data_IF_681654242867
#
_entry.id   IF_681654242867
#
_cell.length_a   1.000
_cell.length_b   1.000
_cell.length_c   1.000
_cell.angle_alpha   90.00
_cell.angle_beta   90.00
_cell.angle_gamma   90.00
#
_symmetry.space_group_name_H-M   'P 1'
#
loop_
_entity.id
_entity.type
_entity.pdbx_description
1 polymer ?
#
# COMPACT_ATOMS: atom_id res chain seq x y z
N UNK A 1 5.32 -20.74 -21.69
CA UNK A 1 4.96 -19.44 -20.46
C UNK A 1 3.71 -20.47 -19.31
N UNK A 2 3.29 -21.77 -19.82
CA UNK A 2 2.62 -22.39 -18.67
C UNK A 2 3.65 -22.96 -17.81
N UNK A 3 5.33 -22.80 -17.89
CA UNK A 3 6.33 -23.26 -16.93
C UNK A 3 5.90 -22.02 -15.65
N UNK A 4 6.15 -21.00 -16.30
CA UNK A 4 6.44 -20.00 -15.34
C UNK A 4 5.20 -19.08 -14.01
N UNK A 5 3.94 -20.14 -14.56
CA UNK A 5 2.34 -19.70 -14.16
C UNK A 5 2.70 -21.36 -13.27
N UNK A 6 3.34 -22.29 -13.73
CA UNK A 6 2.83 -23.67 -12.84
C UNK A 6 4.02 -23.13 -11.67
N UNK A 7 4.69 -22.68 -11.52
CA UNK A 7 6.07 -22.93 -10.95
C UNK A 7 5.41 -21.49 -9.75
N UNK A 8 4.69 -20.64 -10.32
CA UNK A 8 4.39 -19.44 -9.40
C UNK A 8 3.10 -19.98 -8.68
N UNK A 9 2.19 -20.66 -8.99
CA UNK A 9 1.11 -21.94 -8.39
C UNK A 9 1.99 -22.75 -7.37
N UNK A 10 3.03 -23.68 -7.49
CA UNK A 10 3.84 -24.38 -6.54
C UNK A 10 3.96 -23.58 -5.54
N UNK A 11 5.45 -22.37 -5.80
CA UNK A 11 5.95 -21.66 -4.69
C UNK A 11 4.80 -21.18 -4.06
N UNK A 12 3.73 -20.32 -4.27
CA UNK A 12 2.70 -19.94 -3.51
C UNK A 12 1.93 -21.47 -2.94
N UNK A 13 2.15 -22.22 -3.18
CA UNK A 13 0.88 -23.13 -2.67
C UNK A 13 1.96 -23.91 -1.32
N UNK A 14 3.17 -24.22 -1.61
CA UNK A 14 4.47 -24.53 -0.74
C UNK A 14 4.71 -23.78 0.24
N UNK A 15 4.12 -21.89 0.63
CA UNK A 15 4.67 -21.55 1.04
C UNK A 15 3.03 -20.91 1.72
N UNK A 16 2.05 -20.98 1.03
CA UNK A 16 0.94 -21.18 2.08
C UNK A 16 0.44 -22.00 3.05
N UNK A 17 0.42 -21.55 4.04
CA UNK A 17 0.20 -22.31 5.97
C UNK A 17 1.46 -22.49 6.15
N UNK A 18 2.79 -22.33 6.21
CA UNK A 18 4.41 -22.44 6.16
C UNK A 18 4.97 -21.43 6.67
N UNK A 19 5.20 -20.43 5.03
CA UNK A 19 5.95 -19.21 5.92
C UNK A 19 4.64 -17.54 5.23
N UNK A 20 3.87 -18.35 4.74
CA UNK A 20 2.60 -17.44 4.57
C UNK A 20 1.25 -17.68 4.92
N UNK A 21 0.53 -16.66 5.74
CA UNK A 21 -0.95 -17.09 6.00
C UNK A 21 -1.50 -16.38 5.07
N UNK A 22 -3.19 -16.66 4.52
CA UNK A 22 -4.30 -15.84 3.93
C UNK A 22 -4.35 -14.97 4.85
N UNK A 23 -4.27 -13.52 4.43
CA UNK A 23 -4.78 -12.43 4.77
C UNK A 23 -6.17 -12.44 5.41
N UNK A 24 -6.53 -12.20 6.92
CA UNK A 24 -7.81 -11.63 7.39
C UNK A 24 -8.56 -10.44 7.22
N UNK A 25 -8.88 -10.18 6.33
CA UNK A 25 -9.97 -8.83 5.83
C UNK A 25 -10.95 -8.52 7.06
N UNK A 26 -11.01 -7.33 7.46
CA UNK A 26 -12.63 -6.74 8.02
C UNK A 26 -13.32 -6.45 6.85
N UNK A 27 -14.16 -7.20 7.22
CA UNK A 27 -15.51 -6.57 6.16
C UNK A 27 -16.06 -4.66 6.73
N UNK A 28 -16.09 -4.33 5.29
CA UNK A 28 -16.38 -2.87 5.57
C UNK A 28 -17.87 -2.91 4.89
N UNK A 29 -18.88 -4.41 5.44
CA UNK A 29 -20.05 -3.94 4.61
C UNK A 29 -21.07 -3.46 6.18
N UNK A 30 -20.42 -3.05 7.32
CA UNK A 30 -21.19 -2.61 8.06
C UNK A 30 -21.04 -1.20 8.21
N UNK A 31 -20.43 -0.44 7.32
CA UNK A 31 -19.59 1.02 6.96
C UNK A 31 -20.71 1.93 6.31
N UNK A 32 -21.79 1.49 5.98
CA UNK A 32 -23.20 2.04 5.30
C UNK A 32 -22.61 2.99 3.96
N UNK A 33 -21.93 2.28 3.19
CA UNK A 33 -21.08 2.80 1.96
C UNK A 33 -21.82 3.05 0.73
N UNK A 34 -23.49 2.21 0.97
CA UNK A 34 -24.24 2.25 0.19
C UNK A 34 -24.93 3.81 -0.36
N UNK A 35 -25.52 4.19 -1.38
CA UNK A 35 -26.06 5.74 -2.50
C UNK A 35 -27.34 5.98 -1.72
N UNK A 36 -28.04 4.92 -0.34
CA UNK A 36 -29.11 5.24 0.10
C UNK A 36 -28.69 5.27 1.87
N UNK A 37 -27.27 5.49 2.17
CA UNK A 37 -27.09 5.87 3.66
C UNK A 37 -26.68 7.32 3.61
N UNK A 38 -26.62 7.78 4.89
CA UNK A 38 -26.51 9.21 5.10
C UNK A 38 -24.79 9.68 4.40
N UNK A 39 -24.59 10.38 3.76
CA UNK A 39 -23.35 10.70 2.97
C UNK A 39 -22.66 11.58 4.39
N UNK A 40 -21.21 10.80 5.01
CA UNK A 40 -20.13 11.57 5.19
C UNK A 40 -20.27 13.04 4.80
N UNK A 41 -19.67 13.74 6.18
CA UNK A 41 -19.67 15.15 5.72
C UNK A 41 -18.07 15.04 5.44
N UNK A 42 -18.27 16.27 4.35
CA UNK A 42 -16.60 16.66 4.16
C UNK A 42 -16.25 17.81 4.94
N UNK A 43 -14.89 16.70 5.22
CA UNK A 43 -13.76 17.75 5.88
C UNK A 43 -12.30 17.80 5.72
N UNK A 44 -12.08 19.56 4.92
CA UNK A 44 -11.20 19.13 4.31
C UNK A 44 -9.97 19.49 4.94
N UNK A 45 -8.79 18.69 4.30
CA UNK A 45 -7.58 18.39 4.68
C UNK A 45 -6.67 19.66 5.03
N UNK A 46 -6.78 20.74 4.66
CA UNK A 46 -7.17 22.71 4.67
C UNK A 46 -6.72 22.94 6.01
N UNK A 47 -8.26 22.60 6.45
CA UNK A 47 -8.58 23.35 8.09
C UNK A 47 -7.57 22.55 9.14
N UNK A 48 -7.63 21.54 9.23
CA UNK A 48 -6.20 21.04 9.56
C UNK A 48 -5.00 21.21 9.42
N UNK A 49 -4.31 21.38 8.51
CA UNK A 49 -2.71 22.14 8.18
C UNK A 49 -2.92 23.46 9.15
N UNK A 50 -4.13 24.69 8.83
CA UNK A 50 -3.59 25.27 9.23
C UNK A 50 -3.57 26.03 10.54
N UNK A 51 -4.84 24.61 11.08
CA UNK A 51 -4.63 25.42 12.45
C UNK A 51 -3.17 24.71 13.36
N UNK A 52 -2.32 24.19 12.97
CA UNK A 52 -1.02 23.64 13.03
C UNK A 52 -0.31 24.67 12.25
N UNK A 53 -0.41 25.93 11.59
CA UNK A 53 0.39 26.95 11.38
C UNK A 53 0.76 27.46 13.15
N UNK A 54 1.71 28.12 12.97
CA UNK A 54 1.73 29.09 14.24
C UNK A 54 1.12 30.42 13.66
N UNK A 55 0.29 30.66 15.03
CA UNK A 55 -0.94 31.86 14.70
C UNK A 55 0.50 33.06 14.97
N UNK A 56 0.83 33.79 13.63
CA UNK A 56 1.24 34.94 13.66
C UNK A 56 3.26 34.56 14.18
N UNK A 57 3.98 35.11 12.74
CA UNK A 57 5.28 35.46 13.25
C UNK A 57 6.19 36.26 14.04
N UNK A 58 5.93 35.70 15.38
CA UNK A 58 6.13 36.81 16.79
C UNK A 58 7.52 37.28 16.46
N UNK A 59 7.39 38.69 16.83
CA UNK A 59 7.96 39.34 16.07
C UNK A 59 9.59 39.44 17.23
N UNK A 60 9.57 38.30 17.91
CA UNK A 60 10.42 38.05 18.67
C UNK A 60 10.94 37.07 19.10
N UNK A 61 12.22 35.94 18.09
CA UNK A 61 12.31 34.57 18.83
C UNK A 61 12.26 34.57 20.01
N UNK A 62 11.72 33.52 20.21
CA UNK A 62 11.35 33.26 21.58
C UNK A 62 12.86 31.95 22.16
N UNK A 63 13.45 33.06 22.91
CA UNK A 63 14.75 32.01 23.72
C UNK A 63 13.65 30.44 24.47
N UNK A 64 14.40 29.68 23.61
CA UNK A 64 13.03 28.44 24.42
C UNK A 64 13.41 28.17 25.72
N UNK A 65 12.14 27.56 26.32
CA UNK A 65 11.86 26.66 27.68
C UNK A 65 11.91 25.45 26.95
N UNK A 66 12.66 24.28 27.80
CA UNK A 66 12.69 23.02 27.77
C UNK A 66 11.47 22.20 27.25
N UNK A 67 11.96 21.49 26.47
CA UNK A 67 10.80 20.94 25.90
C UNK A 67 10.62 19.54 26.99
N UNK A 68 8.65 20.03 27.63
CA UNK A 68 8.06 18.71 28.64
C UNK A 68 7.74 17.69 28.01
N UNK A 69 8.63 17.05 26.43
CA UNK A 69 8.46 15.95 26.14
C UNK A 69 9.15 16.05 24.72
N UNK A 70 9.94 15.02 24.01
CA UNK A 70 10.25 14.52 22.41
C UNK A 70 9.44 13.78 21.87
N UNK A 71 8.36 13.48 22.49
CA UNK A 71 6.82 12.27 21.82
C UNK A 71 6.33 13.74 20.74
N UNK A 72 6.38 12.31 19.66
CA UNK A 72 5.57 13.03 18.87
C UNK A 72 3.70 13.55 19.06
N UNK A 73 3.52 14.77 18.58
CA UNK A 73 2.17 14.83 19.29
C UNK A 73 0.92 13.97 17.80
N UNK A 74 -0.39 13.40 18.51
CA UNK A 74 -0.95 12.44 17.50
C UNK A 74 -1.40 12.93 16.30
N UNK A 75 -1.53 14.24 16.19
CA UNK A 75 -2.00 15.40 15.14
C UNK A 75 -1.04 15.06 13.92
N UNK A 76 0.82 15.33 14.52
CA UNK A 76 1.64 15.11 13.53
C UNK A 76 1.36 13.56 13.17
N UNK A 77 1.16 12.76 13.77
CA UNK A 77 1.28 11.55 13.16
C UNK A 77 -0.07 11.33 12.26
N UNK A 78 -1.37 12.19 12.56
CA UNK A 78 -2.50 12.26 11.48
C UNK A 78 -1.59 12.97 9.99
N UNK A 79 -0.82 14.26 10.31
CA UNK A 79 -0.49 14.84 8.89
C UNK A 79 0.23 13.85 8.19
N UNK A 80 1.40 13.37 8.96
CA UNK A 80 2.26 12.16 8.20
C UNK A 80 1.29 11.34 7.52
N UNK A 81 0.95 10.16 8.08
CA UNK A 81 -0.07 9.48 7.22
C UNK A 81 -1.00 10.46 5.78
N UNK A 82 -1.36 11.18 6.32
CA UNK A 82 -2.25 11.87 4.89
C UNK A 82 -1.05 12.23 4.04
N UNK A 83 0.03 12.65 4.46
CA UNK A 83 0.64 13.18 3.50
C UNK A 83 1.40 11.77 2.53
N UNK A 84 1.23 10.71 3.00
CA UNK A 84 2.12 9.25 3.03
C UNK A 84 1.46 8.72 2.00
N UNK A 85 -0.03 9.39 2.37
CA UNK A 85 -0.96 8.63 1.29
C UNK A 85 -1.05 9.54 0.27
N UNK A 86 -0.57 9.96 0.04
CA UNK A 86 -0.72 11.44 -1.29
C UNK A 86 0.63 10.95 -1.99
N UNK A 87 1.89 10.87 -1.76
CA UNK A 87 2.64 11.15 -2.33
C UNK A 87 3.88 9.98 -2.35
N UNK A 88 3.57 8.70 -0.99
CA UNK A 88 4.63 7.96 -1.16
C UNK A 88 5.98 7.93 -0.48
N UNK A 89 6.29 8.89 -1.24
CA UNK A 89 7.53 9.90 -0.66
C UNK A 89 7.38 11.00 0.27
N UNK A 90 7.48 11.28 1.13
CA UNK A 90 7.22 12.53 2.26
C UNK A 90 8.25 13.52 1.84
N UNK A 91 8.17 14.05 0.93
CA UNK A 91 10.09 15.13 0.76
C UNK A 91 9.82 16.05 2.29
N UNK A 92 10.95 16.78 2.39
CA UNK A 92 11.38 17.07 3.24
C UNK A 92 10.48 18.70 3.76
N UNK A 93 9.80 19.40 2.57
CA UNK A 93 8.91 20.27 2.70
C UNK A 93 7.13 20.14 3.95
N UNK A 94 7.41 18.92 3.18
CA UNK A 94 5.82 18.07 3.48
C UNK A 94 5.94 17.71 5.31
N UNK A 95 7.65 16.98 5.33
CA UNK A 95 7.40 16.33 6.64
C UNK A 95 7.77 18.11 7.55
N UNK A 96 8.08 19.28 7.03
CA UNK A 96 8.17 20.09 8.30
C UNK A 96 6.63 19.93 8.42
N UNK A 97 5.90 20.58 7.44
CA UNK A 97 4.36 19.86 7.04
C UNK A 97 3.57 20.00 8.87
N UNK A 98 4.38 18.39 8.85
CA UNK A 98 3.61 17.70 9.72
C UNK A 98 4.44 18.14 11.09
N UNK A 99 5.49 18.83 11.31
CA UNK A 99 6.25 18.87 12.56
C UNK A 99 4.84 19.31 13.85
N UNK A 100 4.92 19.73 14.90
CA UNK A 100 4.30 20.20 16.01
C UNK A 100 4.15 22.05 15.64
N UNK A 101 2.85 22.10 15.90
CA UNK A 101 3.29 23.59 15.70
C UNK A 101 4.36 24.65 16.96
N UNK A 102 4.44 23.71 17.65
CA UNK A 102 5.31 24.46 18.60
C UNK A 102 6.88 24.73 18.27
N UNK A 103 6.84 23.65 17.58
CA UNK A 103 8.47 23.20 16.83
C UNK A 103 8.54 24.16 15.42
N UNK A 104 7.33 24.73 15.44
CA UNK A 104 7.07 25.44 14.00
C UNK A 104 8.14 26.93 13.95
N UNK A 105 7.24 27.15 15.04
CA UNK A 105 7.56 28.84 15.52
C UNK A 105 9.02 29.44 15.62
N UNK A 106 10.03 28.65 15.84
CA UNK A 106 11.82 28.90 16.16
C UNK A 106 12.18 29.21 15.42
N UNK A 107 12.92 29.99 14.74
CA UNK A 107 14.14 29.79 14.05
C UNK A 107 15.38 29.31 14.71
N UNK A 108 16.45 28.08 13.80
CA UNK A 108 17.24 27.67 13.42
C UNK A 108 17.18 25.91 13.63
N UNK A 109 18.09 25.06 13.95
CA UNK A 109 17.94 23.63 13.92
C UNK A 109 18.12 23.95 15.56
N UNK A 110 17.35 22.71 16.10
CA UNK A 110 17.36 22.59 17.07
C UNK A 110 17.32 20.72 17.42
N UNK A 111 17.52 20.04 18.52
CA UNK A 111 17.81 18.92 18.62
C UNK A 111 16.26 18.10 18.55
N UNK A 112 15.67 18.70 19.06
CA UNK A 112 13.85 18.33 18.99
C UNK A 112 13.34 18.25 17.77
N UNK A 113 13.79 19.68 16.64
CA UNK A 113 13.39 19.38 15.89
C UNK A 113 13.64 18.32 14.83
N UNK A 114 14.98 18.09 15.22
CA UNK A 114 15.61 16.82 13.99
C UNK A 114 15.02 15.84 14.95
N UNK A 115 14.70 15.37 16.33
CA UNK A 115 13.76 14.40 16.67
C UNK A 115 12.96 14.40 15.74
N UNK A 116 11.99 15.21 15.98
CA UNK A 116 10.29 15.02 15.21
C UNK A 116 10.52 14.80 14.14
N UNK A 117 11.62 15.46 12.74
CA UNK A 117 11.96 15.39 11.25
C UNK A 117 12.31 13.33 11.42
N UNK A 118 13.41 13.10 12.28
CA UNK A 118 13.39 12.03 12.31
C UNK A 118 12.46 10.72 12.62
N UNK A 119 11.47 11.39 13.72
CA UNK A 119 10.66 10.45 14.21
C UNK A 119 9.59 10.05 13.07
N UNK A 120 8.50 11.72 12.13
CA UNK A 120 7.92 11.46 11.20
C UNK A 120 8.20 10.42 9.88
N UNK A 121 9.64 10.59 9.67
CA UNK A 121 10.21 9.94 8.77
C UNK A 121 10.53 8.39 8.83
N UNK A 122 10.80 7.77 10.06
CA UNK A 122 11.09 6.68 10.41
C UNK A 122 9.37 6.19 10.40
N UNK A 123 8.19 6.81 10.75
CA UNK A 123 6.97 6.52 11.13
C UNK A 123 6.52 6.40 9.47
N UNK A 124 6.47 7.34 8.54
CA UNK A 124 6.17 6.83 7.00
C UNK A 124 6.64 5.69 6.85
N UNK A 125 8.40 5.57 6.43
CA UNK A 125 8.93 4.35 6.45
C UNK A 125 8.38 2.67 6.73
N UNK A 126 7.82 3.26 8.27
CA UNK A 126 7.42 2.09 8.72
C UNK A 126 6.01 2.00 8.37
N UNK A 127 5.41 2.96 7.66
CA UNK A 127 3.84 2.82 7.30
C UNK A 127 3.82 1.85 6.10
N UNK A 128 4.60 2.78 5.22
CA UNK A 128 5.04 2.80 3.68
C UNK A 128 5.16 0.69 3.38
N UNK A 129 6.22 1.00 4.54
CA UNK A 129 6.62 -0.78 4.55
C UNK A 129 5.29 -2.00 5.03
N UNK A 130 4.69 -1.55 5.91
CA UNK A 130 3.56 -1.74 6.31
C UNK A 130 2.00 -1.97 5.36
N UNK A 131 2.68 -1.49 4.42
CA UNK A 131 1.58 -1.13 3.09
C UNK A 131 1.83 -2.14 2.17
N UNK A 132 3.30 -2.12 1.68
CA UNK A 132 3.48 -3.09 0.68
C UNK A 132 4.06 -4.35 1.26
N UNK A 133 3.84 -5.03 2.31
CA UNK A 133 3.73 -6.09 2.96
C UNK A 133 2.32 -6.47 3.02
N UNK A 134 1.21 -5.59 3.31
CA UNK A 134 -0.09 -5.58 3.37
C UNK A 134 -0.94 -6.41 1.86
N UNK A 135 0.28 -5.32 0.49
CA UNK A 135 -0.77 -5.78 -0.29
C UNK A 135 0.35 -7.07 -1.13
N UNK A 136 1.43 -7.06 -1.01
CA UNK A 136 2.16 -8.53 -1.57
C UNK A 136 1.38 -10.14 -0.71
N UNK A 137 0.79 -10.18 0.52
CA UNK A 137 0.24 -11.06 0.71
C UNK A 137 -1.07 -11.18 0.02
N UNK A 138 -1.84 -9.79 0.14
CA UNK A 138 -3.45 -9.98 -0.77
C UNK A 138 -2.73 -10.15 -1.94
N UNK A 139 -1.74 -9.35 -2.96
CA UNK A 139 -1.66 -10.22 -4.26
C UNK A 139 -1.13 -11.52 -4.30
N UNK A 140 -0.65 -12.28 -3.32
CA UNK A 140 0.00 -13.55 -3.51
C UNK A 140 -1.65 -14.45 -3.20
N UNK A 141 -2.53 -13.75 -2.52
CA UNK A 141 -3.76 -14.75 -1.97
C UNK A 141 -4.73 -14.90 -3.01
N UNK A 142 -4.67 -13.29 -4.08
CA UNK A 142 -5.56 -12.79 -5.19
C UNK A 142 -4.73 -13.72 -6.56
N UNK A 143 -3.80 -14.32 -6.85
CA UNK A 143 -3.01 -14.78 -7.08
C UNK A 143 -3.16 -16.25 -7.51
N UNK A 144 -2.98 -17.05 -5.83
CA UNK A 144 -2.95 -18.30 -5.89
C UNK A 144 -4.61 -18.54 -6.23
N UNK A 145 -5.55 -17.76 -5.96
CA UNK A 145 -6.71 -18.14 -6.10
C UNK A 145 -7.33 -18.00 -7.33
N UNK A 146 -6.95 -17.22 -8.74
CA UNK A 146 -7.16 -16.56 -10.15
C UNK A 146 -6.02 -17.39 -10.91
N UNK A 147 -4.76 -17.84 -10.49
CA UNK A 147 -3.51 -18.23 -11.62
C UNK A 147 -4.29 -18.97 -12.90
N UNK A 148 -5.58 -20.28 -12.39
CA UNK A 148 -5.57 -21.13 -13.20
C UNK A 148 -6.84 -20.87 -13.97
N UNK A 149 -7.45 -19.27 -13.70
CA UNK A 149 -8.42 -19.02 -14.71
C UNK A 149 -7.84 -18.24 -15.76
N UNK A 150 -8.61 -18.27 -16.91
CA UNK A 150 -8.34 -18.06 -18.45
C UNK A 150 -7.99 -16.38 -18.65
N UNK A 151 -9.27 -15.71 -17.41
CA UNK A 151 -8.90 -14.03 -17.88
C UNK A 151 -7.62 -13.45 -17.31
N UNK A 152 -7.46 -14.01 -15.87
CA UNK A 152 -6.46 -14.15 -15.58
C UNK A 152 -4.95 -14.33 -16.14
N UNK A 153 -4.76 -15.15 -17.04
CA UNK A 153 -3.68 -15.73 -17.86
C UNK A 153 -3.34 -15.05 -19.23
N UNK A 154 -4.85 -14.55 -19.99
CA UNK A 154 -4.62 -13.49 -20.57
C UNK A 154 -4.29 -11.98 -20.47
N UNK A 155 -4.29 -11.61 -19.33
CA UNK A 155 -4.68 -10.33 -18.43
C UNK A 155 -3.39 -10.28 -17.54
N UNK A 156 -2.52 -11.22 -18.04
CA UNK A 156 -0.67 -11.17 -17.14
C UNK A 156 -0.04 -11.04 -18.37
N UNK A 157 -0.61 -11.44 -19.31
CA UNK A 157 0.56 -11.55 -20.76
C UNK A 157 0.51 -9.67 -21.43
N UNK A 158 -0.01 -8.94 -20.86
CA UNK A 158 -0.07 -7.63 -21.63
C UNK A 158 0.13 -6.65 -20.33
N UNK A 159 0.84 -5.60 -21.13
CA UNK A 159 1.83 -4.93 -19.75
C UNK A 159 0.62 -4.02 -18.97
N UNK A 160 -0.38 -3.12 -19.67
CA UNK A 160 -1.17 -2.54 -19.39
C UNK A 160 -2.78 -3.40 -18.66
N UNK A 161 -3.05 -4.64 -19.37
CA UNK A 161 -4.40 -5.50 -19.22
C UNK A 161 -3.91 -6.01 -17.58
N UNK A 162 -2.71 -6.31 -16.86
CA UNK A 162 -2.34 -6.72 -15.56
C UNK A 162 -2.77 -5.61 -14.44
N UNK A 163 -2.41 -4.40 -14.48
CA UNK A 163 -3.05 -3.19 -13.73
C UNK A 163 -4.43 -3.47 -13.52
N UNK A 164 -5.21 -3.10 -15.14
CA UNK A 164 -6.78 -2.95 -15.23
C UNK A 164 -7.58 -4.09 -14.59
N UNK A 165 -6.56 -5.61 -14.72
CA UNK A 165 -7.40 -6.61 -13.91
C UNK A 165 -7.15 -6.53 -12.55
N UNK A 166 -6.02 -6.49 -11.64
CA UNK A 166 -5.78 -6.21 -10.49
C UNK A 166 -6.46 -5.04 -10.15
N UNK A 167 -6.93 -3.88 -10.75
CA UNK A 167 -8.29 -2.81 -10.39
C UNK A 167 -9.43 -3.20 -10.14
N UNK A 168 -9.73 -4.49 -11.34
CA UNK A 168 -11.10 -4.88 -11.17
C UNK A 168 -11.44 -5.70 -10.18
N UNK A 169 -10.25 -6.12 -9.19
CA UNK A 169 -10.57 -6.71 -8.38
C UNK A 169 -10.55 -6.33 -6.83
N UNK A 170 -9.55 -5.43 -6.74
CA UNK A 170 -10.02 -4.23 -5.78
C UNK A 170 -11.40 -4.07 -5.03
N UNK A 171 -11.87 -4.79 -4.03
CA UNK A 171 -12.60 -4.50 -3.65
C UNK A 171 -12.49 -3.39 -2.16
N UNK A 172 -13.54 -2.64 -1.25
CA UNK A 172 -13.33 -2.21 -0.68
C UNK A 172 -12.19 -2.58 0.83
N UNK A 173 -13.21 -3.76 0.98
CA UNK A 173 -12.19 -4.73 2.02
C UNK A 173 -10.73 -5.00 1.96
N UNK A 174 -10.28 -5.16 0.35
CA UNK A 174 -8.93 -5.32 -0.12
C UNK A 174 -8.52 -3.47 0.42
N UNK A 175 -9.14 -2.50 -0.16
CA UNK A 175 -8.69 -1.43 -0.20
C UNK A 175 -8.48 -0.75 1.33
N UNK A 176 -9.61 -0.94 2.80
CA UNK A 176 -9.44 -1.11 3.49
C UNK A 176 -7.90 -1.90 4.53
N UNK A 177 -7.91 -2.84 4.18
CA UNK A 177 -6.78 -3.73 5.01
C UNK A 177 -5.62 -3.33 4.24
N UNK A 178 -5.56 -3.04 2.99
CA UNK A 178 -4.10 -2.53 2.18
C UNK A 178 -3.35 -0.92 3.17
N UNK A 179 -4.35 -0.17 3.11
CA UNK A 179 -4.27 1.00 3.56
C UNK A 179 -4.65 1.58 4.92
N UNK A 180 -4.91 0.44 6.18
CA UNK A 180 -5.46 0.41 7.41
C UNK A 180 -5.10 1.79 8.05
N UNK A 181 -3.78 1.85 8.00
CA UNK A 181 -3.19 2.98 9.05
C UNK A 181 -3.86 4.63 8.30
N UNK A 182 -3.17 4.79 6.69
CA UNK A 182 -4.15 5.52 6.33
C UNK A 182 -5.39 6.05 6.40
N UNK A 183 -5.90 5.23 6.53
CA UNK A 183 -8.08 5.11 6.91
C UNK A 183 -8.06 5.50 8.42
N UNK A 184 -7.22 6.02 9.57
CA UNK A 184 -7.02 6.69 10.59
C UNK A 184 -7.09 7.86 10.68
N UNK A 185 -6.53 8.45 9.35
CA UNK A 185 -6.29 10.20 8.71
C UNK A 185 -6.91 10.45 8.10
N UNK A 186 -7.43 9.64 7.28
CA UNK A 186 -8.27 10.14 6.17
C UNK A 186 -10.17 8.92 6.27
N UNK A 187 -10.82 9.81 6.12
CA UNK A 187 -12.35 9.09 5.64
C UNK A 187 -12.72 8.01 4.97
N UNK A 188 -12.45 6.85 5.19
CA UNK A 188 -12.51 5.83 4.27
C UNK A 188 -14.66 5.76 3.90
N UNK A 189 -15.45 6.31 4.93
CA UNK A 189 -16.74 6.26 4.40
C UNK A 189 -16.99 7.34 3.32
N UNK A 190 -16.04 8.52 3.33
CA UNK A 190 -16.26 9.67 2.32
C UNK A 190 -15.96 9.34 1.08
N UNK A 191 -14.84 8.48 1.29
CA UNK A 191 -14.13 8.05 -0.25
C UNK A 191 -14.97 6.94 -0.66
N UNK A 192 -15.43 5.84 0.15
CA UNK A 192 -16.20 5.10 -0.64
C UNK A 192 -17.51 4.80 -0.39
N UNK A 193 -18.16 5.96 -0.13
CA UNK A 193 -19.31 6.27 0.19
C UNK A 193 -19.98 5.96 -1.94
N UNK A 194 -20.94 5.81 -1.99
CA UNK A 194 -21.83 5.28 -3.70
C UNK A 194 -22.66 6.70 -3.90
N UNK A 195 -22.76 6.82 -2.77
CA UNK A 195 -23.75 8.82 -3.52
C UNK A 195 -22.88 9.70 -3.49
N UNK A 196 -23.76 10.21 -5.17
CA UNK A 196 -23.13 11.07 -6.03
C UNK A 196 -23.09 12.28 -4.64
N UNK A 197 -22.36 13.26 -4.69
CA UNK A 197 -22.32 14.44 -3.86
C UNK A 197 -23.08 15.56 -4.43
N UNK A 198 -23.37 16.72 -3.98
CA UNK A 198 -24.18 17.31 -4.35
C UNK A 198 -22.95 18.79 -4.96
N UNK A 199 -22.36 18.66 -4.31
CA UNK A 199 -21.23 20.07 -4.57
C UNK A 199 -20.16 18.91 -5.71
N UNK A 200 -19.97 19.44 -6.99
CA UNK A 200 -19.21 19.20 -8.38
C UNK A 200 -17.63 18.94 -7.32
N UNK A 201 -16.84 20.15 -6.74
CA UNK A 201 -15.48 19.84 -6.09
C UNK A 201 -15.44 18.97 -5.42
N UNK A 202 -16.29 18.58 -4.29
CA UNK A 202 -16.21 17.60 -3.19
C UNK A 202 -16.38 16.57 -4.01
N UNK A 203 -17.55 15.85 -5.33
CA UNK A 203 -17.53 14.65 -6.15
C UNK A 203 -15.56 14.75 -6.41
N UNK A 204 -15.74 15.49 -7.42
CA UNK A 204 -13.99 15.47 -8.01
C UNK A 204 -13.22 15.22 -6.91
N UNK A 205 -13.16 15.75 -6.00
CA UNK A 205 -11.87 15.39 -4.67
C UNK A 205 -12.29 13.69 -4.27
N UNK A 206 -13.47 13.30 -3.86
CA UNK A 206 -13.86 11.47 -3.25
C UNK A 206 -13.23 10.87 -4.81
N UNK A 207 -13.84 11.42 -5.85
CA UNK A 207 -13.24 10.31 -7.31
C UNK A 207 -12.09 10.28 -7.16
N UNK A 208 -11.01 11.40 -7.14
CA UNK A 208 -9.41 11.44 -7.29
C UNK A 208 -9.04 10.68 -5.77
N UNK A 209 -9.09 10.63 -4.94
CA UNK A 209 -8.99 9.65 -4.08
C UNK A 209 -9.77 8.03 -4.04
N UNK A 210 -10.47 7.92 -4.34
CA UNK A 210 -10.97 6.68 -5.01
C UNK A 210 -10.48 6.06 -6.13
N UNK A 211 -9.49 7.07 -7.29
CA UNK A 211 -8.67 6.35 -7.67
C UNK A 211 -7.37 6.67 -7.67
N UNK A 212 -6.97 7.03 -6.68
CA UNK A 212 -5.41 7.26 -5.98
C UNK A 212 -5.56 5.74 -5.06
N UNK A 213 -6.44 5.36 -4.60
CA UNK A 213 -6.52 3.90 -3.73
C UNK A 213 -6.33 3.01 -5.05
N UNK A 214 -7.29 3.15 -5.76
CA UNK A 214 -7.65 1.70 -6.48
C UNK A 214 -6.75 0.95 -7.67
N UNK A 215 -6.25 2.52 -8.38
CA UNK A 215 -5.06 2.45 -8.51
C UNK A 215 -3.66 2.10 -8.32
N UNK A 216 -3.42 2.69 -7.08
CA UNK A 216 -2.00 2.76 -6.87
C UNK A 216 -2.36 1.50 -5.64
N UNK A 217 -3.44 0.70 -5.44
CA UNK A 217 -3.19 -0.81 -4.94
C UNK A 217 -2.48 -1.49 -6.17
N UNK A 218 -3.72 -1.24 -7.20
CA UNK A 218 -3.17 -2.26 -8.75
C UNK A 218 -1.86 -2.41 -9.05
N UNK A 219 -1.17 -0.76 -9.26
CA UNK A 219 0.32 -0.84 -9.84
C UNK A 219 0.80 -1.94 -8.48
N UNK A 220 0.87 -1.50 -7.24
CA UNK A 220 1.57 -1.98 -6.53
C UNK A 220 1.84 -3.92 -6.48
N UNK A 221 0.52 -4.03 -7.04
CA UNK A 221 -0.39 -5.79 -6.71
C UNK A 221 0.70 -6.17 -8.40
N UNK A 222 0.63 -5.17 -9.10
CA UNK A 222 1.55 -5.51 -10.25
C UNK A 222 3.00 -5.83 -10.32
N UNK A 223 3.70 -4.59 -9.27
CA UNK A 223 5.50 -4.91 -9.05
C UNK A 223 5.30 -5.72 -8.33
N UNK A 224 4.65 -6.15 -6.78
CA UNK A 224 4.60 -7.08 -6.08
C UNK A 224 4.72 -8.94 -6.95
N UNK A 225 3.46 -8.52 -8.27
CA UNK A 225 3.82 -10.04 -9.15
C UNK A 225 4.59 -10.28 -9.82
N UNK A 226 5.38 -9.07 -10.78
CA UNK A 226 6.53 -9.20 -11.21
C UNK A 226 7.90 -9.34 -10.52
N UNK A 227 7.97 -8.73 -9.13
CA UNK A 227 9.17 -8.39 -9.67
C UNK A 227 9.50 -9.24 -7.85
N UNK A 228 8.49 -10.10 -7.06
CA UNK A 228 8.94 -10.80 -6.14
C UNK A 228 8.11 -12.27 -6.78
N UNK A 229 6.76 -12.09 -7.22
CA UNK A 229 5.98 -13.45 -7.25
C UNK A 229 6.71 -14.14 -8.46
N UNK A 230 6.83 -13.66 -9.36
CA UNK A 230 7.25 -14.23 -10.35
C UNK A 230 8.60 -14.60 -10.81
N UNK A 231 9.37 -13.87 -10.19
CA UNK A 231 11.00 -13.19 -9.88
C UNK A 231 11.38 -15.08 -8.97
N UNK A 232 10.80 -15.02 -7.36
CA UNK A 232 11.24 -16.29 -7.04
C UNK A 232 10.63 -17.31 -7.97
N UNK A 233 9.30 -17.70 -8.63
CA UNK A 233 9.32 -18.59 -9.64
C UNK A 233 10.32 -19.16 -10.40
N UNK A 234 10.72 -17.96 -10.76
CA UNK A 234 11.85 -17.94 -12.14
C UNK A 234 13.18 -18.80 -11.95
N UNK A 235 13.40 -18.59 -10.36
CA UNK A 235 14.49 -18.80 -9.25
C UNK A 235 14.52 -20.23 -9.18
N UNK A 236 13.60 -21.45 -9.56
CA UNK A 236 13.24 -22.50 -9.09
C UNK A 236 13.78 -23.18 -9.85
N UNK A 237 14.59 -24.08 -9.91
CA UNK A 237 15.70 -24.90 -11.09
C UNK A 237 14.26 -26.17 -10.85
N UNK A 238 13.84 -26.96 -12.40
CA UNK A 238 13.18 -28.02 -12.67
C UNK A 238 13.66 -29.11 -11.88
N UNK A 239 12.83 -29.22 -10.69
CA UNK A 239 13.44 -31.05 -9.97
C UNK A 239 13.53 -31.40 -10.99
N UNK A 240 14.67 -32.78 -11.81
CA UNK A 240 14.54 -33.05 -12.39
C UNK A 240 13.54 -34.37 -12.48
N UNK A 241 12.84 -35.16 -13.20
CA UNK A 241 11.68 -36.06 -12.85
C UNK A 241 12.18 -37.53 -12.62
N UNK A 242 12.15 -37.86 -11.68
CA UNK A 242 12.67 -39.39 -11.42
C UNK A 242 12.18 -40.40 -12.15
N UNK A 243 11.62 -40.20 -13.17
CA UNK A 243 10.72 -41.10 -14.40
C UNK A 243 11.70 -41.15 -15.59
N UNK A 244 13.00 -40.86 -15.80
CA UNK A 244 13.45 -40.24 -16.81
C UNK A 244 14.77 -41.41 -16.72
N UNK A 245 15.33 -42.06 -16.19
CA UNK A 245 16.63 -42.88 -16.14
C UNK A 245 16.29 -44.08 -16.05
N UNK A 246 16.03 -44.91 -17.30
CA UNK A 246 15.44 -46.06 -17.19
C UNK A 246 15.69 -46.78 -19.26
N UNK A 247 16.40 -46.42 -19.52
CA UNK A 247 17.20 -46.53 -20.52
C UNK A 247 18.10 -47.29 -21.36
N UNK A 248 18.41 -48.55 -20.89
CA UNK A 248 19.44 -49.51 -21.20
C UNK A 248 19.99 -49.42 -22.43
N UNK A 249 20.97 -48.61 -22.94
CA UNK A 249 21.98 -49.20 -24.26
C UNK A 249 22.54 -50.41 -24.09
N UNK A 250 22.14 -51.32 -24.71
CA UNK A 250 23.01 -52.21 -25.23
C UNK A 250 24.27 -52.54 -26.17
N UNK A 251 25.10 -52.21 -25.64
CA UNK A 251 26.32 -52.36 -26.07
C UNK A 251 26.57 -53.31 -27.32
N UNK A 252 26.33 -52.49 -29.10
CA UNK A 252 26.58 -53.96 -29.93
C UNK A 252 28.06 -53.92 -30.16
N UNK A 253 28.55 -55.26 -29.62
CA UNK A 253 29.87 -55.72 -29.63
C UNK A 253 30.19 -56.28 -31.43
N UNK A 254 30.75 -55.73 -31.97
CA UNK A 254 31.44 -56.27 -33.49
C UNK A 254 32.90 -57.08 -33.01
N UNK A 255 32.11 -58.08 -34.06
CA UNK A 255 32.96 -59.76 -34.40
C UNK A 255 34.06 -58.92 -35.32
N UNK A 256 35.12 -59.51 -35.55
CA UNK A 256 36.34 -59.61 -36.27
C UNK A 256 36.72 -59.27 -37.87
#
# INVERSE_FOLDING_TARGET
MLYTEVMTKKVLADTHGQTWVTPVMKSTANMNLGAGQQQPEYRALKQFIDANEPLTATPKPQLRSEPESIDLPHYSLQLAKAAEFLYHEVDDATVISCLPRTSKGYIGRSHEKIAYINAIESHVKKMSSNVIKRCQDLTKMVVLTRIDNVDFQTAMKGHHSIIRYFKSMITADMSYFVLSEQWKAIDFQFVHHEGIRASAEEEAIRQDMRRITTYGIAILMEDLYRYTIQQKASNVSPTPDPTQDGGLQEASVVPE
#
